data_IF_629151102659
#
_entry.id   IF_629151102659
#
_cell.length_a   1.000
_cell.length_b   1.000
_cell.length_c   1.000
_cell.angle_alpha   90.00
_cell.angle_beta   90.00
_cell.angle_gamma   90.00
#
_symmetry.space_group_name_H-M   'P 1'
#
loop_
_entity.id
_entity.type
_entity.pdbx_description
1 polymer ?
#
# COMPACT_ATOMS: atom_id res chain seq x y z
N UNK A 1 -45.55 11.95 -63.54
CA UNK A 1 -45.56 13.29 -62.81
C UNK A 1 -46.21 12.94 -62.09
N UNK A 2 -45.98 13.64 -61.08
CA UNK A 2 -46.90 13.68 -59.76
C UNK A 2 -47.20 15.56 -59.43
N UNK A 3 -48.32 15.52 -59.07
CA UNK A 3 -48.76 17.19 -59.17
C UNK A 3 -48.65 18.08 -60.87
N UNK A 4 -48.80 17.13 -61.86
CA UNK A 4 -48.45 17.86 -62.94
C UNK A 4 -47.13 18.60 -63.27
N UNK A 5 -46.19 17.89 -61.93
CA UNK A 5 -44.61 18.65 -62.19
C UNK A 5 -43.64 17.70 -62.81
N UNK A 6 -43.22 17.86 -63.87
CA UNK A 6 -41.98 16.94 -64.19
C UNK A 6 -40.77 17.49 -63.47
N UNK A 7 -40.13 16.41 -62.70
CA UNK A 7 -38.92 16.84 -61.72
C UNK A 7 -37.69 16.24 -62.99
N UNK A 8 -36.64 16.70 -62.71
CA UNK A 8 -35.47 15.94 -63.10
C UNK A 8 -34.49 15.22 -62.27
N UNK A 9 -33.80 14.63 -62.35
CA UNK A 9 -33.28 13.27 -61.60
C UNK A 9 -32.47 14.11 -60.45
N UNK A 10 -32.29 15.60 -60.56
CA UNK A 10 -31.10 16.05 -59.77
C UNK A 10 -31.62 16.59 -58.53
N UNK A 11 -32.85 17.70 -59.45
CA UNK A 11 -34.23 17.92 -58.67
C UNK A 11 -34.55 17.15 -57.58
N UNK A 12 -35.16 15.94 -57.77
CA UNK A 12 -35.18 14.88 -57.22
C UNK A 12 -34.27 14.79 -55.64
N UNK A 13 -32.88 14.42 -55.91
CA UNK A 13 -31.63 14.05 -54.95
C UNK A 13 -31.69 15.28 -54.42
N UNK A 14 -31.99 16.50 -54.76
CA UNK A 14 -31.54 17.77 -53.76
C UNK A 14 -32.52 18.06 -53.10
N UNK A 15 -33.65 17.46 -53.27
CA UNK A 15 -35.26 17.49 -52.80
C UNK A 15 -34.93 16.70 -51.18
N UNK A 16 -34.46 15.24 -51.90
CA UNK A 16 -34.45 14.38 -50.84
C UNK A 16 -33.16 15.01 -49.46
N UNK A 17 -32.15 14.99 -49.93
CA UNK A 17 -30.98 15.76 -49.20
C UNK A 17 -31.15 16.71 -48.24
N UNK A 18 -32.21 17.70 -48.64
CA UNK A 18 -32.85 18.66 -47.89
C UNK A 18 -33.70 18.36 -47.13
N UNK A 19 -34.52 17.66 -47.57
CA UNK A 19 -35.50 16.90 -46.26
C UNK A 19 -34.34 15.84 -45.31
N UNK A 20 -33.86 15.10 -45.57
CA UNK A 20 -32.80 14.54 -44.61
C UNK A 20 -32.09 15.14 -43.45
N UNK A 21 -31.24 16.42 -44.16
CA UNK A 21 -30.84 16.74 -43.65
C UNK A 21 -31.40 18.35 -42.76
N UNK A 22 -32.93 18.33 -42.57
CA UNK A 22 -34.09 19.40 -42.22
C UNK A 22 -33.48 20.72 -42.49
N UNK A 23 -32.66 21.12 -43.67
CA UNK A 23 -32.46 22.28 -43.68
C UNK A 23 -33.84 23.11 -44.43
N UNK A 24 -34.63 22.27 -44.93
CA UNK A 24 -35.67 23.13 -45.39
C UNK A 24 -35.84 23.65 -46.59
N UNK A 25 -34.78 24.26 -47.00
CA UNK A 25 -34.85 25.24 -48.50
C UNK A 25 -35.64 24.16 -49.71
N UNK A 26 -36.31 25.42 -49.82
CA UNK A 26 -37.50 24.79 -50.70
C UNK A 26 -37.35 25.99 -51.88
N UNK A 27 -36.92 25.53 -52.94
CA UNK A 27 -36.87 25.85 -53.96
C UNK A 27 -38.89 26.03 -54.66
N UNK A 28 -39.14 27.43 -55.48
CA UNK A 28 -40.60 27.60 -55.35
C UNK A 28 -41.48 26.19 -56.22
N UNK A 29 -40.45 25.77 -57.52
CA UNK A 29 -40.84 24.71 -58.11
C UNK A 29 -41.13 23.31 -57.29
N UNK A 30 -40.52 23.47 -55.93
CA UNK A 30 -40.68 21.87 -55.85
C UNK A 30 -41.51 22.09 -54.29
N UNK A 31 -42.61 23.03 -53.99
CA UNK A 31 -43.34 22.87 -53.15
C UNK A 31 -44.34 22.21 -53.48
N UNK A 32 -44.89 21.23 -52.50
CA UNK A 32 -45.68 20.02 -53.02
C UNK A 32 -46.81 19.87 -52.09
N UNK A 33 -48.19 20.16 -52.22
CA UNK A 33 -49.13 20.38 -51.35
C UNK A 33 -50.38 18.91 -51.00
N UNK A 34 -50.32 17.93 -51.66
CA UNK A 34 -50.99 16.77 -51.67
C UNK A 34 -50.21 15.88 -50.43
N UNK A 35 -51.16 15.51 -49.40
CA UNK A 35 -51.00 15.11 -48.27
C UNK A 35 -50.02 13.64 -48.50
N UNK A 36 -49.99 12.82 -49.86
CA UNK A 36 -48.83 11.86 -49.79
C UNK A 36 -47.79 12.39 -49.66
N UNK A 37 -47.65 13.32 -50.41
CA UNK A 37 -46.11 13.33 -50.81
C UNK A 37 -45.64 14.56 -49.60
N UNK A 38 -46.68 15.00 -48.24
CA UNK A 38 -45.87 15.35 -47.29
C UNK A 38 -45.60 14.38 -46.82
N UNK A 39 -47.07 13.58 -46.19
CA UNK A 39 -46.19 12.44 -45.38
C UNK A 39 -45.37 11.63 -46.34
N UNK A 40 -45.32 11.46 -46.92
CA UNK A 40 -43.37 10.86 -47.35
C UNK A 40 -42.19 11.76 -46.99
N UNK A 41 -42.45 13.17 -46.82
CA UNK A 41 -41.65 14.76 -46.69
C UNK A 41 -40.64 14.35 -45.14
N UNK A 42 -42.36 14.04 -44.41
CA UNK A 42 -42.09 13.93 -42.88
C UNK A 42 -41.65 12.66 -42.63
N UNK A 43 -41.85 11.11 -43.43
CA UNK A 43 -40.95 10.28 -43.06
C UNK A 43 -39.04 10.36 -43.24
N UNK A 44 -39.34 10.67 -44.27
CA UNK A 44 -37.46 11.18 -44.81
C UNK A 44 -37.21 12.27 -43.64
N UNK A 45 -37.54 13.03 -43.07
CA UNK A 45 -37.23 13.89 -42.17
C UNK A 45 -37.26 13.29 -40.67
N UNK A 46 -37.88 12.59 -40.48
CA UNK A 46 -37.77 11.41 -39.33
C UNK A 46 -36.79 10.07 -39.27
N UNK A 47 -36.81 9.76 -40.71
CA UNK A 47 -35.45 9.21 -40.80
C UNK A 47 -33.88 9.14 -40.68
N UNK A 48 -33.97 10.78 -41.25
CA UNK A 48 -32.71 11.72 -41.44
C UNK A 48 -31.87 12.02 -40.03
N UNK A 49 -33.35 12.68 -39.00
CA UNK A 49 -33.02 12.94 -37.40
C UNK A 49 -32.41 11.26 -36.90
N UNK A 50 -32.79 10.53 -37.33
CA UNK A 50 -32.98 9.22 -36.13
C UNK A 50 -31.78 8.79 -37.14
N UNK A 51 -31.46 8.55 -38.35
CA UNK A 51 -30.04 8.40 -38.63
C UNK A 51 -28.65 9.11 -37.99
N UNK A 52 -28.80 10.76 -38.34
CA UNK A 52 -28.04 11.69 -37.72
C UNK A 52 -27.99 11.49 -36.04
N UNK A 53 -29.03 11.69 -35.55
CA UNK A 53 -28.69 10.68 -34.08
C UNK A 53 -28.51 9.49 -33.74
N UNK A 54 -28.43 8.60 -34.18
CA UNK A 54 -28.21 7.56 -33.79
C UNK A 54 -26.65 6.88 -34.56
N UNK A 55 -27.03 6.81 -35.80
CA UNK A 55 -25.14 6.48 -36.46
C UNK A 55 -24.10 7.39 -36.36
N UNK A 56 -24.47 8.95 -35.85
CA UNK A 56 -23.63 9.89 -35.97
C UNK A 56 -22.71 9.57 -34.68
N UNK A 57 -23.10 9.65 -32.86
CA UNK A 57 -22.58 9.38 -32.08
C UNK A 57 -21.67 7.90 -32.25
N UNK A 58 -22.66 6.96 -32.62
CA UNK A 58 -22.47 5.71 -32.79
C UNK A 58 -20.50 4.84 -33.58
N UNK A 59 -20.67 6.37 -34.59
CA UNK A 59 -19.44 6.80 -35.27
C UNK A 59 -18.75 7.52 -34.49
N UNK A 60 -18.71 8.86 -34.39
CA UNK A 60 -17.52 9.80 -33.59
C UNK A 60 -17.06 9.45 -32.13
N UNK A 61 -18.20 9.41 -30.99
CA UNK A 61 -17.41 8.83 -30.14
C UNK A 61 -16.34 7.88 -30.02
N UNK A 62 -16.60 6.23 -31.32
CA UNK A 62 -15.40 5.66 -30.89
C UNK A 62 -14.10 6.09 -31.36
N UNK A 63 -14.10 6.80 -32.47
CA UNK A 63 -13.07 7.75 -33.17
C UNK A 63 -12.26 8.69 -32.18
N UNK A 64 -13.28 9.25 -31.65
CA UNK A 64 -12.70 10.26 -30.58
C UNK A 64 -12.32 9.68 -29.36
N UNK A 65 -12.75 8.71 -28.98
CA UNK A 65 -12.03 7.50 -27.61
C UNK A 65 -10.74 7.27 -28.01
N UNK A 66 -10.57 6.94 -29.33
CA UNK A 66 -9.33 6.35 -29.89
C UNK A 66 -8.27 7.49 -29.94
N UNK A 67 -8.43 8.96 -30.19
CA UNK A 67 -7.94 9.88 -30.57
C UNK A 67 -7.15 10.51 -29.14
N UNK A 68 -8.13 10.88 -28.35
CA UNK A 68 -8.09 11.21 -26.90
C UNK A 68 -7.65 10.82 -25.73
N UNK A 69 -8.27 9.24 -25.81
CA UNK A 69 -8.12 8.21 -24.91
C UNK A 69 -6.97 7.06 -25.38
N UNK A 70 -6.46 7.37 -26.69
CA UNK A 70 -5.43 6.62 -26.91
C UNK A 70 -5.21 4.90 -26.37
N UNK A 71 -5.91 4.21 -27.58
CA UNK A 71 -5.66 2.40 -26.70
C UNK A 71 -4.22 2.24 -26.56
N UNK A 72 -3.56 2.21 -25.45
CA UNK A 72 -1.66 1.77 -25.40
C UNK A 72 -2.04 0.78 -26.30
N UNK A 73 -0.92 1.37 -27.22
CA UNK A 73 -0.54 0.17 -27.80
C UNK A 73 -0.36 -1.28 -27.37
N UNK A 74 -0.75 -2.00 -27.84
CA UNK A 74 -0.39 -3.62 -27.07
C UNK A 74 0.80 -4.04 -27.86
N UNK A 75 1.79 -3.59 -26.62
CA UNK A 75 3.50 -3.87 -26.68
C UNK A 75 3.66 -5.57 -26.96
N UNK A 76 4.17 -6.39 -27.66
CA UNK A 76 4.72 -7.58 -27.14
C UNK A 76 5.97 -7.49 -26.64
N UNK A 77 6.58 -7.80 -25.46
CA UNK A 77 7.62 -7.56 -25.01
C UNK A 77 8.56 -8.97 -25.57
N UNK A 78 9.31 -8.34 -26.07
CA UNK A 78 10.57 -9.74 -26.63
C UNK A 78 11.33 -9.87 -25.74
N UNK A 79 11.70 -9.87 -24.43
CA UNK A 79 12.90 -9.85 -23.62
C UNK A 79 12.69 -11.80 -23.24
N UNK A 80 13.63 -12.04 -22.57
CA UNK A 80 14.16 -13.41 -22.10
C UNK A 80 15.02 -13.05 -21.04
N UNK A 81 14.77 -13.69 -19.76
CA UNK A 81 15.12 -13.56 -18.71
C UNK A 81 15.50 -12.44 -17.56
N UNK A 82 14.00 -12.31 -17.87
CA UNK A 82 13.16 -10.79 -17.25
C UNK A 82 12.46 -10.88 -16.25
N UNK A 83 12.06 -10.20 -15.56
CA UNK A 83 11.04 -10.08 -14.75
C UNK A 83 10.00 -9.78 -14.71
N UNK A 84 8.26 -10.19 -14.63
CA UNK A 84 7.45 -9.28 -14.25
C UNK A 84 7.06 -9.16 -12.97
N UNK A 85 6.20 -7.65 -13.30
CA UNK A 85 5.94 -7.31 -11.61
C UNK A 85 4.44 -6.96 -12.09
N UNK A 86 3.08 -7.82 -11.63
CA UNK A 86 1.67 -7.68 -11.47
C UNK A 86 0.98 -6.40 -10.47
N UNK A 87 1.03 -5.29 -10.76
CA UNK A 87 0.32 -4.06 -9.73
C UNK A 87 1.70 -3.50 -9.00
N UNK A 88 1.63 -1.79 -9.28
CA UNK A 88 2.41 -0.84 -9.21
C UNK A 88 1.99 -0.30 -8.01
N UNK A 89 3.14 -0.45 -7.01
CA UNK A 89 2.73 0.51 -5.70
C UNK A 89 4.14 0.74 -5.39
N UNK A 90 4.32 1.79 -4.07
CA UNK A 90 5.45 2.48 -2.99
C UNK A 90 6.46 1.75 -3.00
N UNK A 91 5.94 0.19 -2.92
CA UNK A 91 6.83 -1.12 -2.75
C UNK A 91 8.03 -1.61 -3.86
N UNK A 92 6.78 -1.94 -4.71
CA UNK A 92 7.51 -2.08 -5.75
C UNK A 92 8.12 -1.32 -6.40
N UNK A 93 7.85 0.65 -6.35
CA UNK A 93 8.82 0.76 -7.00
C UNK A 93 10.52 1.39 -6.21
N UNK A 94 10.51 0.81 -5.13
CA UNK A 94 11.63 0.40 -4.28
C UNK A 94 12.29 -1.10 -4.84
N UNK A 95 11.29 -1.76 -5.33
CA UNK A 95 12.18 -2.84 -5.58
C UNK A 95 12.51 -3.15 -7.22
N UNK A 96 11.90 -2.12 -8.20
CA UNK A 96 12.44 -1.77 -9.48
C UNK A 96 13.84 -1.13 -9.46
N UNK A 97 13.98 0.04 -8.36
CA UNK A 97 15.45 0.51 -8.18
C UNK A 97 16.17 -0.29 -8.21
N UNK A 98 16.00 -1.74 -6.71
CA UNK A 98 16.85 -2.48 -7.34
C UNK A 98 17.15 -3.30 -8.02
N UNK A 99 16.88 -3.85 -8.65
CA UNK A 99 16.41 -4.40 -10.35
C UNK A 99 17.45 -3.19 -11.47
N UNK A 100 16.70 -1.94 -11.75
CA UNK A 100 17.81 -1.29 -12.14
C UNK A 100 19.16 -1.05 -11.73
N UNK A 101 19.89 -1.29 -10.42
CA UNK A 101 20.74 -1.17 -10.03
C UNK A 101 21.71 -2.79 -10.17
N UNK A 102 20.91 -3.34 -10.11
CA UNK A 102 21.51 -4.86 -10.69
C UNK A 102 21.68 -5.28 -12.36
N UNK A 103 21.00 -4.44 -12.99
CA UNK A 103 20.86 -4.70 -14.32
C UNK A 103 19.89 -5.61 -14.60
N UNK A 104 19.37 -5.73 -13.85
CA UNK A 104 17.88 -6.97 -14.18
C UNK A 104 17.12 -6.46 -15.05
N UNK A 105 16.65 -7.22 -16.07
CA UNK A 105 15.34 -6.50 -17.08
C UNK A 105 14.16 -6.98 -16.39
N UNK A 106 13.46 -6.29 -16.09
CA UNK A 106 11.88 -6.16 -16.11
C UNK A 106 10.73 -5.28 -16.66
N UNK A 107 9.50 -5.77 -16.31
CA UNK A 107 8.51 -5.29 -16.73
C UNK A 107 7.28 -5.08 -15.72
N UNK A 108 6.45 -4.11 -15.69
CA UNK A 108 5.49 -4.06 -14.53
C UNK A 108 4.10 -4.18 -15.90
N UNK A 109 2.97 -4.74 -14.99
CA UNK A 109 1.56 -4.49 -15.36
C UNK A 109 0.65 -3.96 -14.61
N UNK A 110 -0.23 -3.02 -15.02
CA UNK A 110 -1.14 -2.92 -14.11
C UNK A 110 -2.42 -2.42 -15.15
N UNK A 111 -3.42 -2.35 -14.82
CA UNK A 111 -5.21 -1.52 -15.43
C UNK A 111 -5.44 -0.54 -15.16
N UNK A 112 -4.36 -0.13 -14.53
CA UNK A 112 -4.59 1.97 -14.56
C UNK A 112 -3.92 2.35 -15.81
N UNK A 113 -4.43 3.05 -16.34
CA UNK A 113 -3.89 3.59 -18.33
C UNK A 113 -2.87 4.96 -17.37
N UNK A 114 -3.84 5.51 -16.78
CA UNK A 114 -2.38 6.80 -16.08
C UNK A 114 -1.88 6.39 -15.25
N UNK A 115 -1.73 5.34 -14.39
CA UNK A 115 -0.55 4.99 -14.27
C UNK A 115 0.99 4.04 -15.01
N UNK A 116 -0.09 3.58 -15.76
CA UNK A 116 1.28 3.00 -16.99
C UNK A 116 1.40 4.18 -17.52
N UNK A 117 0.85 4.82 -17.96
CA UNK A 117 1.26 6.37 -18.93
C UNK A 117 2.39 7.16 -17.68
N UNK A 118 2.23 7.47 -16.78
CA UNK A 118 3.69 7.85 -15.85
C UNK A 118 4.44 7.35 -15.84
N UNK A 119 4.49 5.25 -15.43
CA UNK A 119 5.80 4.46 -15.62
C UNK A 119 6.19 4.72 -17.13
N UNK A 120 5.12 4.97 -18.40
CA UNK A 120 6.77 5.03 -19.41
C UNK A 120 7.18 6.52 -19.60
N UNK A 121 6.38 7.71 -19.12
CA UNK A 121 7.28 8.59 -18.93
C UNK A 121 8.79 8.99 -18.60
N UNK A 122 8.39 8.28 -16.96
CA UNK A 122 9.85 7.99 -16.06
C UNK A 122 10.51 6.97 -16.94
N UNK A 123 10.76 6.15 -17.60
CA UNK A 123 11.07 5.44 -18.88
C UNK A 123 10.83 3.92 -17.94
N UNK A 124 10.13 3.36 -17.04
CA UNK A 124 10.31 2.29 -16.46
C UNK A 124 8.98 1.31 -17.36
N UNK A 125 10.14 0.26 -17.74
CA UNK A 125 9.09 -0.76 -18.92
C UNK A 125 7.72 -0.85 -18.22
N UNK A 126 6.52 -0.59 -19.02
CA UNK A 126 4.97 -0.97 -18.34
C UNK A 126 3.96 -0.91 -19.06
N UNK A 127 3.07 -2.16 -18.92
CA UNK A 127 2.35 -2.62 -20.24
C UNK A 127 0.60 -2.38 -19.71
N UNK A 128 0.01 -1.82 -20.24
CA UNK A 128 -1.66 -1.79 -19.85
C UNK A 128 -2.08 -2.89 -20.07
N UNK A 129 -2.69 -3.81 -19.03
CA UNK A 129 -3.72 -4.78 -19.40
C UNK A 129 -3.63 -5.39 -18.03
N UNK A 130 -4.57 -6.24 -17.55
CA UNK A 130 -5.24 -6.95 -16.07
C UNK A 130 -4.29 -8.00 -16.42
N UNK A 131 -3.61 -8.56 -15.21
CA UNK A 131 -2.33 -9.21 -15.24
C UNK A 131 -3.14 -10.57 -14.94
N UNK A 132 -4.66 -10.44 -14.56
CA UNK A 132 -5.21 -11.93 -14.90
C UNK A 132 -5.51 -12.19 -15.85
N UNK A 133 -5.40 -11.47 -17.19
CA UNK A 133 -5.95 -12.03 -18.50
C UNK A 133 -4.31 -12.84 -18.81
N UNK A 134 -5.00 -13.97 -19.70
CA UNK A 134 -4.32 -14.76 -20.48
C UNK A 134 -3.16 -14.07 -21.48
N UNK A 135 -4.05 -13.23 -22.20
CA UNK A 135 -3.55 -12.02 -23.39
C UNK A 135 -2.29 -11.48 -22.91
N UNK A 136 -2.37 -10.55 -21.31
CA UNK A 136 -1.57 -9.67 -21.29
C UNK A 136 -0.21 -9.91 -20.72
N UNK A 137 -0.50 -11.59 -20.15
CA UNK A 137 0.71 -11.84 -19.28
C UNK A 137 1.29 -12.66 -20.72
N UNK A 138 1.32 -13.08 -21.95
CA UNK A 138 1.91 -13.53 -22.98
C UNK A 138 2.54 -12.16 -23.70
N UNK A 139 1.89 -11.17 -23.55
CA UNK A 139 2.39 -10.05 -24.29
C UNK A 139 3.25 -9.73 -23.14
N UNK A 140 3.14 -9.90 -21.96
CA UNK A 140 4.50 -9.57 -21.53
C UNK A 140 5.74 -9.95 -21.49
N UNK A 141 5.35 -11.63 -22.05
CA UNK A 141 6.72 -12.48 -22.19
C UNK A 141 6.50 -13.31 -20.97
N UNK A 142 5.62 -13.85 -20.61
CA UNK A 142 5.75 -14.47 -19.25
C UNK A 142 6.37 -16.05 -19.61
N UNK A 143 6.28 -16.53 -20.89
CA UNK A 143 7.22 -17.94 -21.19
C UNK A 143 8.80 -17.49 -21.22
N UNK A 144 8.72 -16.53 -21.10
CA UNK A 144 10.28 -16.26 -21.41
C UNK A 144 10.75 -15.57 -20.02
N UNK A 145 10.09 -15.05 -19.20
CA UNK A 145 10.33 -14.65 -17.98
C UNK A 145 11.20 -15.51 -16.88
N UNK A 146 12.23 -14.77 -16.03
CA UNK A 146 12.66 -16.08 -15.13
C UNK A 146 11.34 -15.95 -14.30
N UNK A 147 10.73 -14.54 -14.03
CA UNK A 147 10.01 -14.39 -12.52
C UNK A 147 8.63 -13.89 -12.75
N UNK A 148 7.55 -13.99 -12.16
CA UNK A 148 6.04 -13.48 -12.14
C UNK A 148 6.03 -13.05 -10.76
N UNK A 149 5.57 -11.52 -10.54
CA UNK A 149 5.85 -11.52 -8.83
C UNK A 149 3.62 -10.76 -9.34
N UNK A 150 3.56 -11.26 -8.61
CA UNK A 150 1.88 -10.88 -8.42
C UNK A 150 2.30 -9.90 -6.51
N UNK A 151 1.51 -8.68 -7.06
CA UNK A 151 1.12 -7.65 -6.23
C UNK A 151 0.34 -6.78 -6.25
N UNK A 152 -0.66 -7.51 -6.02
CA UNK A 152 -2.30 -6.93 -6.10
C UNK A 152 -2.71 -6.75 -4.49
N UNK A 153 -3.33 -5.81 -3.92
CA UNK A 153 -3.84 -5.37 -2.46
C UNK A 153 -4.95 -6.56 -1.90
N UNK A 154 -5.28 -7.42 -3.31
CA UNK A 154 -6.27 -8.29 -2.70
C UNK A 154 -5.73 -9.88 -3.14
N UNK A 155 -5.28 -10.74 -2.48
CA UNK A 155 -5.06 -11.89 -2.15
C UNK A 155 -5.44 -13.14 -2.96
N UNK A 156 -6.94 -12.45 -3.09
CA UNK A 156 -7.31 -13.48 -4.47
C UNK A 156 -6.76 -13.41 -5.45
N UNK A 157 -6.83 -11.97 -6.43
CA UNK A 157 -6.36 -11.78 -7.02
C UNK A 157 -4.69 -12.15 -7.23
N UNK A 158 -3.98 -12.28 -6.45
CA UNK A 158 -2.57 -12.79 -6.37
C UNK A 158 -2.90 -14.13 -6.59
N UNK A 159 -3.66 -14.90 -6.24
CA UNK A 159 -3.74 -16.58 -6.37
C UNK A 159 -4.12 -16.47 -7.76
N UNK A 160 -5.20 -15.57 -8.61
CA UNK A 160 -5.65 -15.93 -9.77
C UNK A 160 -4.08 -15.52 -10.43
N UNK A 161 -3.71 -14.97 -10.51
CA UNK A 161 -2.29 -14.28 -11.26
C UNK A 161 -1.76 -15.20 -11.45
N UNK A 162 -1.39 -16.04 -10.46
CA UNK A 162 -0.54 -17.39 -10.16
C UNK A 162 -1.07 -18.45 -11.11
N UNK A 163 -2.06 -18.61 -11.02
CA UNK A 163 -2.95 -19.72 -11.24
C UNK A 163 -2.87 -19.45 -13.17
N UNK A 164 -3.05 -18.39 -13.19
CA UNK A 164 -3.48 -18.05 -14.96
C UNK A 164 -2.05 -18.24 -15.31
N UNK A 165 -0.74 -17.73 -14.75
CA UNK A 165 0.57 -17.52 -15.36
C UNK A 165 1.31 -19.17 -15.14
N UNK A 166 0.85 -19.87 -14.13
CA UNK A 166 0.76 -21.52 -14.34
C UNK A 166 0.21 -22.19 -15.38
N UNK A 167 -0.52 -21.35 -15.78
CA UNK A 167 -2.06 -22.60 -16.92
C UNK A 167 -0.97 -21.75 -18.25
N UNK A 168 -0.12 -20.76 -18.35
CA UNK A 168 0.23 -20.32 -19.55
C UNK A 168 2.04 -20.81 -19.68
N UNK A 169 2.49 -21.23 -18.58
CA UNK A 169 3.73 -21.56 -18.31
C UNK A 169 3.73 -22.33 -17.66
N UNK A 170 4.42 -23.46 -17.66
CA UNK A 170 5.43 -24.82 -17.10
C UNK A 170 5.86 -24.34 -15.54
N UNK A 171 5.46 -22.94 -14.89
CA UNK A 171 6.01 -22.34 -13.89
C UNK A 171 5.86 -23.65 -12.40
N UNK A 172 6.89 -23.09 -11.76
CA UNK A 172 7.17 -23.61 -10.11
C UNK A 172 6.76 -22.20 -9.10
N UNK A 173 4.98 -22.64 -8.46
CA UNK A 173 5.64 -21.44 -7.39
C UNK A 173 7.15 -21.91 -6.39
N UNK A 174 7.83 -20.75 -6.56
CA UNK A 174 9.06 -20.73 -6.20
C UNK A 174 9.24 -20.31 -4.49
N UNK A 175 8.24 -19.24 -3.94
CA UNK A 175 8.27 -18.45 -2.52
C UNK A 175 7.38 -18.02 -2.54
N UNK A 176 6.69 -17.46 -1.42
CA UNK A 176 5.63 -16.52 -0.63
C UNK A 176 6.69 -15.94 -0.03
N UNK A 177 7.16 -14.55 -0.20
CA UNK A 177 7.82 -13.05 0.09
C UNK A 177 6.92 -12.69 1.20
N UNK A 178 7.38 -12.17 2.17
CA UNK A 178 6.60 -11.08 3.32
C UNK A 178 7.30 -10.04 3.61
N UNK A 179 6.73 -8.78 3.73
CA UNK A 179 7.04 -7.59 4.65
C UNK A 179 6.88 -7.30 6.22
N UNK A 180 7.97 -7.74 6.91
CA UNK A 180 7.73 -7.27 8.26
C UNK A 180 8.50 -5.84 8.97
N UNK A 181 8.15 -5.61 9.32
CA UNK A 181 8.27 -4.09 10.61
C UNK A 181 9.31 -5.10 11.89
N UNK A 182 10.47 -4.84 12.25
CA UNK A 182 10.97 -5.16 13.27
C UNK A 182 11.66 -4.41 14.05
N UNK A 183 11.20 -3.93 15.22
CA UNK A 183 12.16 -2.83 16.27
C UNK A 183 13.32 -3.64 16.52
N UNK A 184 14.29 -3.13 16.75
CA UNK A 184 15.58 -3.39 17.24
C UNK A 184 15.73 -3.24 19.20
N UNK A 185 16.01 -3.99 19.37
CA UNK A 185 16.00 -4.39 21.14
C UNK A 185 17.17 -3.98 21.37
N UNK A 186 17.74 -2.75 22.62
CA UNK A 186 18.47 -2.85 22.62
C UNK A 186 19.72 -4.31 23.15
N UNK A 187 20.67 -4.64 23.21
CA UNK A 187 21.37 -5.48 23.31
C UNK A 187 21.33 -6.22 21.86
N UNK A 188 20.43 -5.92 20.91
CA UNK A 188 20.99 -6.52 19.57
C UNK A 188 22.32 -6.48 19.03
N UNK A 189 22.67 -7.67 18.68
CA UNK A 189 23.71 -7.72 17.90
C UNK A 189 23.90 -6.28 16.64
N UNK A 190 23.09 -5.88 16.47
CA UNK A 190 22.61 -5.27 14.98
C UNK A 190 22.65 -3.01 15.90
N UNK A 191 22.61 -3.14 17.13
CA UNK A 191 22.92 -2.20 18.07
C UNK A 191 23.75 -1.42 17.90
N UNK A 192 24.18 -0.12 17.07
CA UNK A 192 25.54 0.19 17.13
C UNK A 192 26.14 0.36 15.90
N UNK A 193 25.63 -0.67 15.15
CA UNK A 193 26.54 -0.96 13.63
C UNK A 193 26.36 -0.03 12.69
N UNK A 194 26.36 -0.37 11.56
CA UNK A 194 26.12 0.44 10.31
C UNK A 194 25.40 -0.82 9.22
N UNK A 195 24.50 -0.48 8.38
CA UNK A 195 24.13 -1.56 7.55
C UNK A 195 24.95 -2.72 7.07
N UNK A 196 26.15 -1.96 6.37
CA UNK A 196 27.26 -2.68 5.84
C UNK A 196 28.03 -3.81 7.24
N UNK A 197 28.20 -3.24 7.99
CA UNK A 197 28.53 -4.45 9.61
C UNK A 197 27.70 -5.35 10.14
N UNK A 198 26.15 -4.92 10.13
CA UNK A 198 25.09 -5.96 10.12
C UNK A 198 25.33 -6.77 9.64
N UNK A 199 25.50 -7.06 8.26
CA UNK A 199 25.28 -8.45 7.53
C UNK A 199 24.37 -8.94 7.25
N UNK A 200 23.00 -8.06 7.54
CA UNK A 200 21.78 -8.95 7.43
C UNK A 200 21.23 -10.06 6.64
N UNK A 201 21.70 -9.14 5.08
CA UNK A 201 21.72 -10.44 3.97
C UNK A 201 22.06 -11.56 4.22
N UNK A 202 23.46 -11.47 4.16
CA UNK A 202 24.38 -12.50 4.64
C UNK A 202 24.06 -14.00 6.05
N UNK A 203 23.31 -12.93 6.60
CA UNK A 203 23.00 -13.75 8.14
C UNK A 203 21.80 -14.57 8.00
N UNK A 204 20.66 -14.22 7.50
CA UNK A 204 19.11 -14.53 7.56
C UNK A 204 18.56 -14.81 6.11
N UNK A 205 19.31 -13.85 4.79
CA UNK A 205 18.90 -14.02 3.58
C UNK A 205 17.75 -12.91 3.22
N UNK A 206 17.09 -11.92 4.19
CA UNK A 206 16.68 -11.13 4.46
C UNK A 206 16.73 -9.79 3.98
N UNK A 207 16.31 -9.40 2.71
CA UNK A 207 16.41 -7.94 2.54
C UNK A 207 15.93 -6.66 2.86
N UNK A 208 16.53 -5.81 3.19
CA UNK A 208 16.55 -4.36 4.25
C UNK A 208 16.02 -3.82 2.72
N UNK A 209 14.39 -3.31 3.16
CA UNK A 209 13.92 -1.90 2.10
C UNK A 209 14.27 -0.68 2.85
N UNK A 210 13.77 -0.38 3.66
CA UNK A 210 14.06 0.55 4.82
C UNK A 210 13.90 0.63 6.41
N UNK A 211 14.27 1.43 6.84
CA UNK A 211 14.45 2.04 8.48
C UNK A 211 13.37 3.27 9.02
N UNK A 212 12.80 2.78 9.65
CA UNK A 212 11.84 3.84 10.47
C UNK A 212 13.05 4.35 11.15
N UNK A 213 13.30 5.74 11.71
CA UNK A 213 13.59 5.91 12.41
C UNK A 213 12.59 7.42 13.03
N UNK A 214 12.40 7.25 14.30
CA UNK A 214 11.56 8.32 15.02
C UNK A 214 10.45 8.96 14.00
N UNK A 215 9.90 7.89 13.23
CA UNK A 215 8.40 8.02 12.95
C UNK A 215 8.69 8.50 10.85
N UNK A 216 9.82 9.03 10.35
CA UNK A 216 10.27 8.94 9.39
C UNK A 216 10.33 7.40 8.74
N UNK A 217 10.23 7.43 7.70
CA UNK A 217 10.88 5.95 6.84
C UNK A 217 12.00 6.86 6.21
N UNK A 218 13.23 5.72 5.93
CA UNK A 218 14.08 6.05 4.98
C UNK A 218 13.89 4.78 3.85
N UNK A 219 13.92 5.01 3.26
CA UNK A 219 13.36 3.60 1.86
C UNK A 219 15.31 4.02 1.39
N UNK A 220 15.42 2.68 1.22
CA UNK A 220 16.77 2.46 0.80
C UNK A 220 18.01 3.20 1.22
N UNK A 221 17.92 2.79 2.79
CA UNK A 221 18.94 3.32 3.53
C UNK A 221 20.55 3.04 3.05
N UNK A 222 21.59 4.05 2.94
CA UNK A 222 22.73 4.23 2.21
C UNK A 222 23.23 2.60 3.19
N UNK A 223 24.49 2.13 2.76
CA UNK A 223 25.59 1.38 3.63
C UNK A 223 26.00 1.54 5.06
N UNK A 224 26.55 3.27 4.89
CA UNK A 224 26.81 3.80 6.35
C UNK A 224 25.86 4.25 7.51
N UNK A 225 24.51 3.99 6.70
CA UNK A 225 23.48 4.22 7.88
C UNK A 225 23.52 3.53 8.88
N UNK A 226 23.58 3.82 10.04
CA UNK A 226 23.55 3.75 12.02
C UNK A 226 22.22 2.76 11.99
N UNK A 227 22.15 2.20 12.69
CA UNK A 227 21.10 0.90 13.48
C UNK A 227 21.21 0.99 14.19
N UNK A 228 20.28 1.32 15.01
CA UNK A 228 20.03 1.70 16.83
C UNK A 228 18.87 1.04 17.54
N UNK A 229 18.73 1.15 18.74
CA UNK A 229 17.48 0.61 19.07
C UNK A 229 16.37 1.65 19.32
N UNK A 230 16.44 2.91 18.33
CA UNK A 230 15.68 3.51 18.51
C UNK A 230 15.18 3.30 16.78
N UNK A 231 15.84 2.43 15.93
CA UNK A 231 15.08 2.19 14.45
C UNK A 231 14.04 0.68 14.70
N UNK A 232 12.96 1.18 13.71
CA UNK A 232 12.60 0.16 12.91
C UNK A 232 12.61 -0.52 11.97
N UNK A 233 13.08 -1.66 11.87
CA UNK A 233 14.04 -2.35 10.12
C UNK A 233 12.59 -2.67 9.63
N UNK A 234 12.58 -2.75 8.39
CA UNK A 234 11.16 -2.70 6.97
C UNK A 234 12.36 -4.09 6.49
N UNK A 235 11.92 -5.15 6.50
CA UNK A 235 12.42 -6.17 5.87
C UNK A 235 11.16 -7.05 5.05
N UNK A 236 12.06 -7.46 3.73
CA UNK A 236 11.26 -8.36 2.75
C UNK A 236 12.09 -9.69 3.19
N UNK A 237 11.26 -10.72 2.99
CA UNK A 237 11.97 -12.32 2.73
C UNK A 237 11.00 -13.77 2.86
N UNK A 238 11.10 -14.05 2.90
CA UNK A 238 10.60 -15.64 2.96
C UNK A 238 10.42 -15.44 4.73
N UNK A 239 8.96 -16.39 4.68
CA UNK A 239 8.88 -16.72 6.70
C UNK A 239 10.28 -17.13 7.49
N UNK A 240 10.45 -17.86 6.56
CA UNK A 240 11.97 -18.44 7.46
C UNK A 240 13.15 -17.41 7.55
N UNK A 241 13.35 -17.16 6.91
CA UNK A 241 14.51 -15.51 6.87
C UNK A 241 14.10 -14.54 7.55
N UNK A 242 12.55 -14.28 7.77
CA UNK A 242 12.23 -13.00 8.19
C UNK A 242 12.38 -13.82 10.01
N UNK A 243 11.63 -14.59 9.98
CA UNK A 243 11.81 -14.82 11.75
C UNK A 243 13.30 -15.50 11.89
N UNK A 244 13.97 -15.41 11.40
CA UNK A 244 15.59 -15.33 11.45
C UNK A 244 15.96 -14.53 12.18
N UNK A 245 15.88 -13.35 11.41
CA UNK A 245 15.55 -12.08 11.51
C UNK A 245 15.12 -11.54 12.83
N UNK A 246 13.85 -11.63 13.38
CA UNK A 246 13.60 -11.59 14.34
C UNK A 246 13.98 -12.24 15.42
N UNK A 247 14.57 -13.32 15.44
CA UNK A 247 15.28 -13.52 16.81
C UNK A 247 17.29 -12.87 16.58
N UNK A 248 17.31 -12.39 15.89
CA UNK A 248 18.62 -11.33 15.76
C UNK A 248 18.03 -9.96 16.49
N UNK A 249 17.35 -10.01 15.76
CA UNK A 249 17.10 -8.26 16.83
C UNK A 249 16.24 -8.32 17.93
N UNK A 250 15.75 -9.60 18.80
CA UNK A 250 14.95 -9.79 20.25
C UNK A 250 16.58 -10.74 21.12
N UNK A 251 17.49 -10.33 21.11
CA UNK A 251 18.65 -10.95 21.84
C UNK A 251 18.03 -10.28 23.62
N UNK A 252 17.30 -11.07 24.64
CA UNK A 252 16.75 -11.15 25.90
C UNK A 252 16.47 -12.29 26.02
N UNK A 253 18.19 -12.92 26.80
CA UNK A 253 18.51 -13.87 27.71
C UNK A 253 18.00 -13.49 29.16
N UNK A 254 16.52 -13.90 29.46
CA UNK A 254 15.96 -13.89 30.41
C UNK A 254 16.37 -13.65 31.72
N UNK A 255 17.70 -14.74 31.92
CA UNK A 255 18.28 -14.84 33.11
C UNK A 255 19.52 -13.98 33.81
N UNK A 256 20.06 -12.64 33.07
CA UNK A 256 20.79 -12.49 33.69
C UNK A 256 19.65 -10.40 33.97
N UNK A 257 18.40 -10.49 33.58
CA UNK A 257 18.26 -9.49 34.33
C UNK A 257 17.29 -8.67 35.24
N UNK A 258 17.30 -10.16 36.10
CA UNK A 258 16.05 -10.57 37.06
C UNK A 258 16.80 -9.13 38.20
N UNK A 259 17.75 -8.98 38.16
CA UNK A 259 18.45 -8.21 39.22
C UNK A 259 18.41 -6.20 39.45
N UNK A 260 17.80 -5.99 38.05
CA UNK A 260 17.89 -4.42 37.43
C UNK A 260 16.66 -3.92 36.49
N UNK A 261 15.38 -4.67 36.22
CA UNK A 261 14.73 -4.00 35.44
C UNK A 261 13.47 -3.65 36.13
N UNK A 262 13.86 -2.25 36.79
CA UNK A 262 12.35 -1.98 37.23
C UNK A 262 11.55 -1.28 36.00
N UNK A 263 10.49 -1.00 36.44
CA UNK A 263 9.47 -0.07 35.18
C UNK A 263 8.65 0.55 35.96
N UNK A 264 8.18 1.58 35.47
CA UNK A 264 7.45 2.59 36.19
C UNK A 264 6.18 3.08 34.64
N UNK A 265 5.24 2.74 35.34
CA UNK A 265 3.67 2.72 34.58
C UNK A 265 3.18 3.71 34.94
N UNK A 266 3.07 4.78 34.34
CA UNK A 266 1.51 5.80 34.03
C UNK A 266 0.56 5.65 33.71
N UNK A 267 -0.54 5.20 34.42
CA UNK A 267 -2.35 4.87 34.28
C UNK A 267 -2.21 3.41 34.61
N UNK A 268 -3.09 2.88 34.84
CA UNK A 268 -3.78 1.72 35.50
C UNK A 268 -4.76 1.64 34.92
N UNK A 269 -5.39 2.01 33.62
CA UNK A 269 -6.54 1.30 33.11
C UNK A 269 -6.16 0.03 32.14
N UNK A 270 -7.16 -0.24 31.59
CA UNK A 270 -6.96 -1.79 30.75
C UNK A 270 -5.47 -1.72 30.54
N UNK A 271 -4.75 -1.06 29.45
CA UNK A 271 -3.58 -1.32 29.40
C UNK A 271 -2.50 -1.13 29.75
N UNK A 272 -2.77 -0.45 30.94
CA UNK A 272 -1.67 -0.58 31.97
C UNK A 272 -1.66 -1.60 33.00
N UNK A 273 -2.83 -2.01 33.46
CA UNK A 273 -3.45 -3.16 33.89
C UNK A 273 -2.86 -4.41 33.27
N UNK A 274 -2.54 -4.65 31.80
CA UNK A 274 -2.15 -5.86 30.82
C UNK A 274 -0.72 -5.78 30.85
N UNK A 275 0.04 -4.46 30.94
CA UNK A 275 1.34 -4.32 31.03
C UNK A 275 1.67 -4.98 32.54
N UNK A 276 1.07 -4.53 33.36
CA UNK A 276 1.42 -4.97 35.06
C UNK A 276 1.57 -6.50 34.91
N UNK A 277 0.34 -7.30 34.45
CA UNK A 277 -0.19 -8.67 34.22
C UNK A 277 1.47 -9.29 33.57
N UNK A 278 1.25 -8.65 32.47
CA UNK A 278 2.48 -9.49 31.72
C UNK A 278 4.11 -9.22 32.21
N UNK A 279 4.05 -8.39 32.90
CA UNK A 279 5.85 -7.85 33.79
C UNK A 279 5.73 -9.02 34.99
N UNK A 280 4.37 -8.69 35.86
CA UNK A 280 4.66 -10.12 36.92
C UNK A 280 4.74 -11.48 36.38
N UNK A 281 4.00 -11.66 35.34
CA UNK A 281 4.38 -13.33 34.87
C UNK A 281 5.85 -13.43 34.55
N UNK A 282 6.71 -12.46 33.87
CA UNK A 282 7.77 -12.45 33.82
C UNK A 282 8.82 -11.86 35.10
N UNK A 283 8.17 -11.89 35.77
CA UNK A 283 9.14 -11.61 37.30
C UNK A 283 9.87 -10.35 37.58
N UNK A 284 9.14 -9.32 36.55
CA UNK A 284 9.60 -8.11 36.58
C UNK A 284 8.94 -6.69 37.10
N UNK A 285 10.02 -5.76 38.40
CA UNK A 285 9.77 -5.54 39.08
C UNK A 285 8.82 -4.51 38.77
N UNK A 286 7.48 -3.30 38.86
CA UNK A 286 7.35 -2.57 38.14
C UNK A 286 6.53 -1.41 39.79
N UNK A 287 6.91 -0.38 39.12
CA UNK A 287 5.83 0.97 40.27
C UNK A 287 4.49 1.56 39.18
N UNK A 288 3.33 1.56 38.83
CA UNK A 288 2.63 1.61 38.66
C UNK A 288 2.21 3.40 39.48
N UNK A 289 1.54 4.37 39.20
CA UNK A 289 1.17 5.76 39.02
C UNK A 289 -0.05 5.68 38.39
N UNK A 290 -1.56 5.95 39.32
CA UNK A 290 -2.51 6.20 38.81
C UNK A 290 -3.17 7.68 39.89
N UNK A 291 -3.96 8.65 39.56
CA UNK A 291 -4.27 9.38 40.09
C UNK A 291 -5.77 8.72 40.90
N UNK A 292 -6.55 7.66 40.63
CA UNK A 292 -7.37 6.81 40.97
C UNK A 292 -7.02 5.59 41.96
N UNK A 293 -5.95 5.74 42.19
CA UNK A 293 -5.27 4.42 42.64
C UNK A 293 -5.76 4.34 43.87
N UNK A 294 -6.22 3.17 44.41
CA UNK A 294 -6.61 2.81 46.31
C UNK A 294 -5.29 2.73 46.90
N UNK A 295 -5.39 3.14 48.16
CA UNK A 295 -4.05 2.79 48.91
C UNK A 295 -3.73 1.05 48.95
N UNK A 296 -2.41 1.47 48.64
CA UNK A 296 -1.73 -0.29 48.80
C UNK A 296 -0.61 -0.31 47.41
N UNK A 297 0.60 -0.57 47.13
CA UNK A 297 1.64 -1.05 46.14
C UNK A 297 1.75 -0.03 45.08
N UNK A 298 0.86 0.98 44.64
CA UNK A 298 0.84 1.99 43.56
C UNK A 298 1.12 2.84 43.99
N UNK A 299 1.54 4.28 43.50
CA UNK A 299 1.83 5.43 43.94
C UNK A 299 0.72 6.32 43.37
N UNK A 300 -0.74 6.47 44.13
CA UNK A 300 -1.64 7.92 44.02
C UNK A 300 -1.05 9.29 43.30
N UNK A 301 -1.09 8.98 41.98
CA UNK A 301 -0.83 10.48 41.68
C UNK A 301 -0.63 11.36 40.45
N UNK A 302 -0.49 12.31 39.56
CA UNK A 302 -0.50 12.18 38.32
C UNK A 302 1.40 12.15 37.88
N UNK A 303 1.19 11.25 36.45
CA UNK A 303 2.64 11.08 35.68
C UNK A 303 3.21 12.23 35.44
N UNK A 304 2.16 13.22 34.98
CA UNK A 304 2.81 14.82 34.74
C UNK A 304 3.28 15.52 35.93
N UNK A 305 3.67 15.27 37.44
CA UNK A 305 3.91 16.04 38.30
C UNK A 305 5.21 15.55 38.41
N UNK A 306 6.32 15.97 37.88
CA UNK A 306 8.00 15.66 38.14
C UNK A 306 7.99 14.91 39.55
N UNK A 307 7.89 15.23 40.58
CA UNK A 307 7.37 14.69 41.87
C UNK A 307 7.34 13.52 42.41
N UNK A 308 6.18 12.96 41.40
CA UNK A 308 5.48 11.51 41.37
C UNK A 308 6.59 10.80 40.93
N UNK A 309 6.75 11.03 39.76
CA UNK A 309 7.57 10.35 39.12
C UNK A 309 9.07 10.47 39.53
N UNK A 310 9.63 11.23 40.31
CA UNK A 310 10.37 11.09 41.30
C UNK A 310 10.19 9.98 42.19
N UNK A 311 9.44 9.92 43.04
CA UNK A 311 8.92 9.10 44.04
C UNK A 311 8.53 7.16 43.18
N UNK A 312 8.11 7.35 42.31
CA UNK A 312 8.22 6.13 41.47
C UNK A 312 9.75 5.95 41.01
N UNK A 313 10.52 6.17 41.07
CA UNK A 313 12.05 6.20 41.14
C UNK A 313 12.69 6.15 39.76
N UNK A 314 12.01 6.86 38.82
CA UNK A 314 12.41 6.75 37.31
C UNK A 314 13.00 7.45 36.68
N UNK A 315 14.79 7.68 37.81
CA UNK A 315 15.83 7.83 37.62
C UNK A 315 16.58 6.39 37.47
N UNK A 316 16.07 5.26 38.08
CA UNK A 316 16.62 3.99 38.89
C UNK A 316 15.74 3.11 37.20
N UNK A 317 14.42 3.48 37.04
CA UNK A 317 13.63 2.54 35.77
C UNK A 317 14.64 2.44 34.94
N UNK A 318 14.43 1.10 34.44
CA UNK A 318 14.73 0.82 32.70
C UNK A 318 13.95 1.53 31.37
N UNK A 319 12.41 1.54 32.36
CA UNK A 319 11.44 1.18 30.85
C UNK A 319 10.52 2.20 32.03
N UNK A 320 9.52 2.97 31.36
CA UNK A 320 8.82 3.76 30.96
C UNK A 320 8.05 3.52 30.15
N UNK A 321 6.55 3.96 30.98
CA UNK A 321 5.28 3.06 30.01
C UNK A 321 4.19 4.12 30.34
N UNK A 322 3.90 5.24 29.57
CA UNK A 322 2.65 6.34 29.14
C UNK A 322 1.55 5.87 28.82
N UNK A 323 0.77 4.99 29.61
CA UNK A 323 -0.36 4.57 29.08
C UNK A 323 -1.83 5.08 29.52
N UNK A 324 -2.16 6.30 30.32
CA UNK A 324 -3.06 7.17 29.89
C UNK A 324 -3.80 7.20 28.93
N UNK A 325 -5.26 7.13 29.13
CA UNK A 325 -6.59 7.23 28.46
C UNK A 325 -6.66 8.47 27.43
N UNK A 326 -5.49 9.53 27.47
CA UNK A 326 -5.62 11.00 27.87
C UNK A 326 -4.42 11.11 26.98
N UNK A 327 -4.38 11.09 25.26
CA UNK A 327 -3.31 12.03 24.53
C UNK A 327 -2.17 12.62 25.23
N UNK A 328 -2.57 14.09 25.88
CA UNK A 328 -1.98 15.15 26.48
C UNK A 328 -1.24 14.64 27.48
N UNK A 329 -1.72 13.71 28.66
CA UNK A 329 -0.83 12.69 29.76
C UNK A 329 -0.15 12.51 28.68
N UNK A 330 0.13 11.09 28.37
CA UNK A 330 1.29 10.47 27.98
C UNK A 330 1.74 11.46 27.18
N UNK A 331 1.98 12.93 26.10
CA UNK A 331 2.84 13.57 25.79
C UNK A 331 3.65 14.57 26.53
N UNK A 332 3.36 14.60 27.93
CA UNK A 332 3.34 15.10 29.06
C UNK A 332 4.05 14.52 30.13
N UNK A 333 4.04 13.31 29.94
CA UNK A 333 4.15 12.63 31.22
C UNK A 333 5.65 12.09 30.38
N UNK A 334 5.21 11.66 29.32
CA UNK A 334 6.68 11.07 28.44
C UNK A 334 8.07 12.17 28.41
N UNK A 335 7.35 13.46 27.88
CA UNK A 335 8.12 14.54 27.90
C UNK A 335 9.43 15.21 29.29
N UNK A 336 8.73 14.80 30.33
CA UNK A 336 8.94 14.95 31.78
C UNK A 336 10.12 13.55 32.06
N UNK A 337 9.48 12.54 31.87
CA UNK A 337 10.29 11.45 32.41
C UNK A 337 11.56 11.41 31.20
N UNK A 338 11.81 11.48 29.71
CA UNK A 338 12.74 11.81 28.90
C UNK A 338 14.16 12.93 29.98
N UNK A 339 13.11 13.93 30.14
CA UNK A 339 14.23 14.80 31.03
C UNK A 339 14.82 14.59 32.25
N UNK A 340 14.35 14.05 33.09
CA UNK A 340 14.93 13.04 34.04
C UNK A 340 15.48 12.18 33.94
N UNK A 341 15.03 11.09 32.83
CA UNK A 341 16.34 10.23 32.91
C UNK A 341 16.37 10.13 31.03
N UNK A 342 17.23 10.74 30.67
CA UNK A 342 17.55 10.65 29.32
C UNK A 342 17.62 9.24 28.48
N UNK A 343 17.69 8.46 29.51
CA UNK A 343 18.36 7.10 28.47
C UNK A 343 17.33 6.05 28.75
N UNK A 344 15.98 6.55 29.62
CA UNK A 344 15.44 4.92 29.62
C UNK A 344 14.52 4.85 28.58
N UNK A 345 14.22 3.59 28.36
CA UNK A 345 13.30 3.44 27.27
C UNK A 345 11.60 3.42 27.52
N UNK A 346 10.85 4.48 26.34
CA UNK A 346 9.77 5.11 26.83
C UNK A 346 9.18 4.49 25.89
N UNK A 347 8.14 3.60 26.51
CA UNK A 347 6.59 3.05 25.35
C UNK A 347 5.43 3.95 25.55
N UNK A 348 4.63 4.43 24.72
CA UNK A 348 4.03 5.43 24.71
C UNK A 348 2.31 4.92 24.45
N UNK A 349 1.39 4.64 24.42
CA UNK A 349 0.27 4.52 24.15
C UNK A 349 -1.02 6.02 23.40
N UNK A 350 -0.96 5.94 22.03
CA UNK A 350 -1.85 6.63 21.52
C UNK A 350 -2.74 6.68 21.11
N UNK A 351 -4.19 7.26 21.54
CA UNK A 351 -5.12 7.17 21.59
C UNK A 351 -5.95 7.52 20.56
N UNK A 352 -5.13 8.55 19.77
CA UNK A 352 -5.56 8.98 18.70
C UNK A 352 -4.27 9.12 17.56
N UNK A 353 -4.37 9.52 15.94
CA UNK A 353 -3.66 9.15 14.90
C UNK A 353 -2.68 10.51 14.76
N UNK A 354 -3.71 11.71 15.03
CA UNK A 354 -2.20 12.80 15.15
C UNK A 354 -1.94 13.04 16.73
N UNK A 355 -1.75 11.83 17.65
CA UNK A 355 -0.87 12.26 18.79
C UNK A 355 0.37 10.99 18.66
N UNK A 356 0.57 10.26 17.35
CA UNK A 356 1.59 9.25 17.23
C UNK A 356 2.99 10.37 17.79
N UNK A 357 2.88 11.31 16.21
CA UNK A 357 4.22 12.14 16.21
C UNK A 357 4.79 12.95 17.02
N UNK A 358 3.24 13.59 17.27
CA UNK A 358 3.50 14.44 19.21
C UNK A 358 4.26 13.68 20.51
N UNK A 359 3.73 12.18 20.27
CA UNK A 359 4.85 11.51 21.02
C UNK A 359 5.97 11.04 21.07
N UNK A 360 6.41 10.86 19.51
CA UNK A 360 7.81 10.60 18.87
C UNK A 360 8.63 12.20 19.78
N UNK A 361 7.97 12.97 19.18
CA UNK A 361 8.81 14.32 19.18
C UNK A 361 8.73 14.50 21.04
N UNK A 362 7.96 14.15 21.49
CA UNK A 362 8.37 14.16 23.17
C UNK A 362 9.32 13.31 23.65
N UNK A 363 9.75 12.60 23.14
CA UNK A 363 10.97 11.23 23.23
C UNK A 363 10.37 10.08 23.49
N UNK A 364 9.06 9.59 23.47
CA UNK A 364 8.94 8.35 23.14
C UNK A 364 9.71 7.38 22.24
N UNK A 365 10.36 6.24 22.09
CA UNK A 365 10.76 5.35 21.84
C UNK A 365 10.14 4.33 20.96
N UNK A 366 8.76 4.06 21.90
CA UNK A 366 7.85 3.43 20.93
C UNK A 366 6.59 3.74 20.57
N UNK A 367 5.66 4.45 20.25
CA UNK A 367 4.15 4.51 19.74
C UNK A 367 3.31 3.76 18.99
N UNK A 368 2.03 2.67 20.56
CA UNK A 368 1.27 2.32 19.81
C UNK A 368 0.18 2.29 19.61
N UNK A 369 -0.82 2.78 18.58
CA UNK A 369 -2.11 3.15 18.46
C UNK A 369 -2.83 2.02 18.85
N UNK A 370 -3.62 2.12 20.22
CA UNK A 370 -4.62 0.73 20.53
C UNK A 370 -6.01 0.99 19.14
N UNK A 371 -6.38 1.90 19.03
CA UNK A 371 -7.16 1.86 18.06
C UNK A 371 -6.67 0.70 16.74
N UNK A 372 -5.70 1.19 16.02
CA UNK A 372 -5.16 0.90 14.76
C UNK A 372 -4.94 -0.46 14.85
N UNK A 373 -3.88 -1.03 16.13
CA UNK A 373 -3.57 -2.27 16.71
C UNK A 373 -5.16 -3.28 16.58
N UNK A 374 -6.10 -2.77 17.51
CA UNK A 374 -7.46 -3.50 17.78
C UNK A 374 -8.07 -3.66 16.26
N UNK A 375 -8.35 -2.41 15.43
CA UNK A 375 -8.78 -2.93 13.91
C UNK A 375 -8.70 -3.60 13.21
N UNK A 376 -7.26 -4.12 13.42
CA UNK A 376 -6.48 -5.11 12.29
C UNK A 376 -6.37 -6.05 13.01
N UNK A 377 -6.36 -6.23 14.27
CA UNK A 377 -6.35 -8.17 15.11
C UNK A 377 -7.92 -7.92 14.72
N UNK A 378 -8.97 -7.26 14.70
CA UNK A 378 -10.40 -7.49 14.11
C UNK A 378 -10.48 -7.90 12.92
N UNK A 379 -10.16 -7.29 12.08
CA UNK A 379 -10.37 -7.68 10.51
C UNK A 379 -9.66 -9.03 10.14
N UNK A 380 -8.23 -9.14 11.14
CA UNK A 380 -7.76 -10.63 10.93
C UNK A 380 -9.09 -11.74 11.64
N UNK A 381 -9.63 -11.58 12.86
CA UNK A 381 -10.17 -12.66 12.99
C UNK A 381 -11.57 -13.13 12.00
N UNK A 382 -11.59 -11.77 11.62
CA UNK A 382 -12.85 -12.38 10.35
C UNK A 382 -12.44 -12.62 8.84
N UNK A 383 -11.11 -12.77 8.65
CA UNK A 383 -10.57 -12.85 7.43
C UNK A 383 -9.79 -14.28 7.74
N UNK A 384 -9.33 -14.90 8.57
CA UNK A 384 -9.05 -15.97 8.94
C UNK A 384 -7.51 -16.58 8.66
N UNK A 385 -6.83 -15.43 8.49
CA UNK A 385 -5.41 -15.65 8.18
C UNK A 385 -4.60 -14.86 9.06
N UNK A 386 -3.33 -15.53 9.89
CA UNK A 386 -2.29 -14.96 10.60
C UNK A 386 -1.93 -13.91 10.79
N UNK A 387 -1.80 -13.11 10.16
CA UNK A 387 -1.10 -11.91 9.99
C UNK A 387 -0.44 -11.34 11.98
N UNK A 388 0.66 -12.11 12.14
CA UNK A 388 1.96 -11.78 12.99
C UNK A 388 2.59 -10.32 11.75
N UNK A 389 1.88 -8.92 12.14
CA UNK A 389 2.45 -8.20 11.26
C UNK A 389 3.48 -8.40 10.06
N UNK A 390 2.83 -9.01 9.45
CA UNK A 390 2.90 -9.11 8.01
C UNK A 390 2.36 -8.73 7.10
N UNK A 391 3.11 -7.48 6.85
CA UNK A 391 2.04 -6.44 5.85
C UNK A 391 2.69 -7.22 3.92
N UNK A 392 1.39 -7.60 3.55
CA UNK A 392 1.23 -7.99 1.97
C UNK A 392 2.35 -9.14 1.80
N UNK A 393 2.21 -10.39 1.09
CA UNK A 393 2.49 -11.51 0.62
C UNK A 393 2.78 -11.32 -0.74
N UNK A 394 4.07 -11.05 -1.02
CA UNK A 394 4.45 -11.12 -2.51
C UNK A 394 4.52 -12.43 -2.78
N UNK A 395 3.34 -13.10 -4.22
CA UNK A 395 3.53 -14.13 -4.28
C UNK A 395 4.46 -14.16 -6.00
N UNK A 396 6.02 -14.79 -5.33
CA UNK A 396 6.56 -14.87 -6.34
C UNK A 396 6.61 -16.26 -7.79
N UNK A 397 6.13 -16.51 -8.95
CA UNK A 397 6.33 -17.58 -9.75
C UNK A 397 7.59 -18.06 -9.76
N UNK A 398 8.81 -18.88 -10.07
CA UNK A 398 9.74 -18.99 -11.12
C UNK A 398 9.12 -19.70 -12.53
N UNK A 399 9.47 -18.78 -13.90
CA UNK A 399 9.11 -20.32 -14.55
C UNK A 399 10.57 -20.67 -14.99
N UNK A 400 10.54 -22.17 -15.75
CA UNK A 400 11.72 -22.65 -16.08
C UNK A 400 11.86 -21.79 -17.12
N UNK A 401 13.22 -21.45 -17.69
CA UNK A 401 13.44 -20.99 -18.51
C UNK A 401 14.47 -22.12 -18.98
#
# INVERSE_FOLDING_TARGET
>A
AYEDKSVTAWEAVYWTINRLTTTGELSPSLVYTSAPIQLLSVTIQISGLAFFFAAFPLAIIPALERRILGEPAKFYWSMHDHIIVCGYNDMVESLIDELVAAGTPFVVIDNDIGLVRELQQKLVPAIYGDPMEEETLISAGACDARYIIANREDEEDNAKIVLVATGICAGELVSDFFIIELPIYPGSPFDGLTLRESSIPERCGAALVGIWHRGNLELEPGPDSRISAENVLVAVGQRQQLLGLQGLTRTIELKDVSERLHSVIAGFGDVGRAIKDILDSQGLSSTIIDPRAKTGTYLQGDATDEGILHEAKIEKAASFFAASHVDRDNIFSTLIARRMSPDIHIFARANSRESIDKLYRAGADFVFSLSTIAAQMMAEMLVGDSIVTLSEGLKVLSVPV
#
